data_IF_395616833448
#
_entry.id   IF_395616833448
#
_cell.length_a   1.000
_cell.length_b   1.000
_cell.length_c   1.000
_cell.angle_alpha   90.00
_cell.angle_beta   90.00
_cell.angle_gamma   90.00
#
_symmetry.space_group_name_H-M   'P 1'
#
loop_
_entity.id
_entity.type
_entity.pdbx_description
1 polymer ?
#
# COMPACT_ATOMS: atom_id res chain seq x y z
N UNK A 1 55.56 45.67 12.55
CA UNK A 1 55.61 44.43 13.40
C UNK A 1 54.80 43.13 13.41
N UNK A 2 55.23 41.84 12.73
CA UNK A 2 54.49 41.11 12.05
C UNK A 2 54.83 39.91 13.38
N UNK A 3 53.85 39.35 13.71
CA UNK A 3 53.82 38.07 14.70
C UNK A 3 53.29 36.80 13.75
N UNK A 4 54.34 36.06 14.06
CA UNK A 4 54.18 34.85 13.20
C UNK A 4 53.53 34.11 14.53
N UNK A 5 52.43 33.11 14.45
CA UNK A 5 51.99 32.31 15.54
C UNK A 5 51.83 30.82 14.84
N UNK A 6 53.16 30.13 15.17
CA UNK A 6 53.34 29.00 14.34
C UNK A 6 51.72 27.93 15.34
N UNK A 7 50.77 27.59 15.09
CA UNK A 7 50.12 26.09 15.35
C UNK A 7 50.40 25.00 15.14
N UNK A 8 50.96 23.84 15.94
CA UNK A 8 51.00 22.58 15.82
C UNK A 8 49.97 22.04 16.53
N UNK A 9 49.28 21.67 15.51
CA UNK A 9 48.30 20.77 15.84
C UNK A 9 48.56 19.25 15.40
N UNK A 10 48.50 18.77 16.79
CA UNK A 10 48.82 16.94 16.96
C UNK A 10 48.00 16.09 16.38
N UNK A 11 47.86 15.50 15.11
CA UNK A 11 47.52 14.81 14.49
C UNK A 11 46.76 13.38 15.78
N UNK A 12 45.58 13.62 16.29
CA UNK A 12 45.49 12.63 17.01
C UNK A 12 44.47 11.44 16.18
N UNK A 13 44.67 10.44 16.46
CA UNK A 13 44.14 9.25 15.60
C UNK A 13 42.86 8.92 15.88
N UNK A 14 41.70 9.89 15.29
CA UNK A 14 40.24 9.60 14.76
C UNK A 14 40.70 8.03 14.84
N UNK A 15 40.37 6.89 15.17
CA UNK A 15 39.25 5.46 14.98
C UNK A 15 38.45 5.93 13.84
N UNK A 16 38.32 6.06 12.58
CA UNK A 16 37.31 6.14 11.54
C UNK A 16 36.72 4.99 11.58
N UNK A 17 35.73 4.88 12.76
CA UNK A 17 34.76 3.61 13.08
C UNK A 17 33.83 4.44 11.71
N UNK A 18 33.71 3.71 9.91
CA UNK A 18 33.32 3.95 8.87
C UNK A 18 31.75 3.33 9.52
N UNK A 19 30.78 4.45 9.41
CA UNK A 19 29.53 4.82 9.52
C UNK A 19 29.03 4.26 8.25
N UNK A 20 28.58 3.12 8.47
CA UNK A 20 28.08 2.92 6.58
C UNK A 20 26.89 3.84 6.18
N UNK A 21 27.30 4.52 5.51
CA UNK A 21 26.78 5.67 4.72
C UNK A 21 25.68 5.46 3.53
N UNK A 22 24.98 3.92 4.30
CA UNK A 22 24.24 3.66 3.26
C UNK A 22 22.71 3.47 3.80
N UNK A 23 21.78 3.91 2.93
CA UNK A 23 20.30 4.35 3.28
C UNK A 23 20.04 2.84 4.63
N UNK A 24 19.16 2.85 5.09
CA UNK A 24 18.71 2.15 6.21
C UNK A 24 17.60 1.27 5.54
N UNK A 25 17.67 -0.15 5.96
CA UNK A 25 16.69 -1.11 5.69
C UNK A 25 15.44 -0.84 6.09
N UNK A 26 14.37 -1.12 5.19
CA UNK A 26 12.86 -1.11 5.51
C UNK A 26 12.62 -0.85 7.30
N UNK A 27 13.09 -2.36 7.81
CA UNK A 27 13.01 -2.91 9.39
C UNK A 27 13.65 -1.63 10.41
N UNK A 28 14.67 -1.03 9.74
CA UNK A 28 15.60 0.05 10.58
C UNK A 28 14.67 1.15 10.56
N UNK A 29 14.39 1.67 9.25
CA UNK A 29 13.34 3.14 8.83
C UNK A 29 12.00 2.57 9.80
N UNK A 30 11.37 1.63 10.04
CA UNK A 30 10.47 1.60 11.00
C UNK A 30 11.02 1.44 12.23
N UNK A 31 11.71 1.26 12.90
CA UNK A 31 12.22 1.75 14.11
C UNK A 31 12.73 2.52 14.49
N UNK A 32 13.60 3.30 13.22
CA UNK A 32 13.61 5.06 13.38
C UNK A 32 12.75 6.02 13.46
N UNK A 33 12.00 5.98 12.54
CA UNK A 33 10.79 6.31 12.45
C UNK A 33 9.21 6.23 13.82
N UNK A 34 9.82 5.35 14.38
CA UNK A 34 8.34 4.74 14.80
C UNK A 34 7.01 4.42 14.63
N UNK A 35 7.62 3.72 12.89
CA UNK A 35 6.40 3.49 12.27
C UNK A 35 5.44 1.83 12.93
N UNK A 36 4.14 2.04 12.27
CA UNK A 36 3.27 0.85 12.34
C UNK A 36 4.05 -0.51 11.90
N UNK A 37 4.10 -1.77 12.76
CA UNK A 37 4.73 -2.33 12.05
C UNK A 37 4.11 -3.06 10.88
N UNK A 38 2.87 -2.63 10.62
CA UNK A 38 2.23 -3.12 9.27
C UNK A 38 2.79 -2.42 7.83
N UNK A 39 3.70 -1.32 8.38
CA UNK A 39 3.89 -0.95 7.41
C UNK A 39 5.09 -1.44 6.52
N UNK A 40 5.56 -2.81 7.01
CA UNK A 40 6.35 -3.82 6.17
C UNK A 40 5.48 -4.37 5.06
N UNK A 41 5.84 -4.54 3.66
CA UNK A 41 5.66 -5.20 2.83
C UNK A 41 6.03 -6.92 2.94
N UNK A 42 7.54 -6.76 3.06
CA UNK A 42 8.05 -7.90 3.16
C UNK A 42 9.29 -7.34 4.17
N UNK A 43 10.51 -8.33 3.68
CA UNK A 43 12.26 -8.47 4.24
C UNK A 43 12.39 -6.85 4.28
N UNK A 44 12.78 -6.11 3.26
CA UNK A 44 12.72 -5.00 2.53
C UNK A 44 12.21 -3.90 2.02
N UNK A 45 10.77 -4.17 2.07
CA UNK A 45 10.05 -3.11 1.72
C UNK A 45 9.44 -2.30 2.31
N UNK A 46 8.94 -0.97 2.28
CA UNK A 46 7.87 0.03 3.23
C UNK A 46 6.75 -0.28 2.65
N UNK A 47 5.33 0.10 3.62
CA UNK A 47 4.62 0.67 2.24
C UNK A 47 3.78 1.59 3.98
N UNK A 48 3.77 2.53 3.88
CA UNK A 48 3.35 3.34 5.10
C UNK A 48 2.30 4.08 4.11
N UNK A 49 1.19 4.34 5.24
CA UNK A 49 -0.05 4.77 5.01
C UNK A 49 -0.35 5.70 6.30
N UNK A 50 -1.10 6.89 6.05
CA UNK A 50 -0.92 8.04 7.18
C UNK A 50 -1.96 8.50 6.95
N UNK A 51 -2.34 9.76 7.75
CA UNK A 51 -3.21 10.56 7.18
C UNK A 51 -3.23 11.77 8.67
N UNK A 52 -2.97 13.11 7.86
CA UNK A 52 -3.07 14.07 8.61
C UNK A 52 -1.56 14.52 9.01
N UNK A 53 -1.62 15.97 10.25
CA UNK A 53 -0.43 15.84 10.64
C UNK A 53 0.91 15.10 10.60
N UNK A 54 0.51 14.03 11.12
CA UNK A 54 1.56 12.64 11.75
C UNK A 54 1.96 11.99 10.68
N UNK A 55 1.24 11.84 9.41
CA UNK A 55 1.56 11.31 8.19
C UNK A 55 2.83 12.13 7.64
N UNK A 56 2.38 13.79 8.04
CA UNK A 56 3.27 14.60 7.13
C UNK A 56 5.32 14.48 8.02
N UNK A 57 5.09 13.99 9.49
CA UNK A 57 6.18 13.90 10.02
C UNK A 57 6.68 12.40 10.05
N UNK A 58 5.87 11.54 9.92
CA UNK A 58 6.30 10.21 9.41
C UNK A 58 7.46 10.27 8.33
N UNK A 59 7.05 10.71 7.14
CA UNK A 59 7.11 10.93 5.73
C UNK A 59 8.11 11.87 5.46
N UNK A 60 8.62 12.62 5.88
CA UNK A 60 9.98 13.39 6.29
C UNK A 60 10.51 12.46 6.86
N UNK A 61 10.58 11.94 8.06
CA UNK A 61 11.34 10.43 8.98
C UNK A 61 11.68 9.76 7.50
N UNK A 62 11.39 9.27 6.99
CA UNK A 62 10.91 7.88 6.10
C UNK A 62 11.95 8.40 5.10
N UNK A 63 12.49 9.62 4.17
CA UNK A 63 12.42 10.33 3.14
C UNK A 63 14.03 10.84 4.05
N UNK A 64 14.68 10.92 5.23
CA UNK A 64 15.47 11.33 5.52
C UNK A 64 16.36 10.10 5.57
N UNK A 65 15.35 9.08 6.15
CA UNK A 65 16.02 7.67 6.65
C UNK A 65 16.36 6.93 5.22
N UNK A 66 15.77 7.54 4.18
CA UNK A 66 16.41 6.72 2.81
C UNK A 66 17.42 7.83 2.29
N UNK A 67 17.71 8.84 2.67
CA UNK A 67 18.22 10.00 2.02
C UNK A 67 17.77 10.39 0.81
N UNK A 68 16.63 10.59 0.70
CA UNK A 68 15.87 10.97 -0.30
C UNK A 68 16.56 12.44 -1.09
N UNK A 69 16.95 12.58 -2.08
CA UNK A 69 17.53 13.64 -2.67
C UNK A 69 16.35 15.02 -2.12
N UNK A 70 16.42 16.35 -2.40
CA UNK A 70 15.48 17.48 -2.09
C UNK A 70 14.62 17.20 -3.42
N UNK A 71 15.10 17.09 -4.46
CA UNK A 71 14.17 17.32 -5.58
C UNK A 71 12.75 16.66 -5.26
N UNK A 72 12.96 15.25 -5.15
CA UNK A 72 12.02 14.24 -4.47
C UNK A 72 11.15 14.97 -3.35
N UNK A 73 11.91 15.78 -2.68
CA UNK A 73 11.16 16.04 -1.14
C UNK A 73 10.16 17.41 -1.89
N UNK A 74 10.64 18.03 -2.43
CA UNK A 74 9.88 19.24 -2.99
C UNK A 74 8.74 18.61 -3.82
N UNK A 75 9.30 17.52 -4.57
CA UNK A 75 7.48 17.24 -5.71
C UNK A 75 6.79 16.66 -4.82
N UNK A 76 6.95 15.92 -3.59
CA UNK A 76 6.05 14.87 -2.58
C UNK A 76 5.57 16.54 -1.84
N UNK A 77 6.00 17.29 -1.39
CA UNK A 77 5.71 18.36 -0.59
C UNK A 77 4.77 19.58 -1.63
N UNK A 78 4.92 19.59 -2.88
CA UNK A 78 4.08 20.48 -3.41
C UNK A 78 2.72 19.85 -4.35
N UNK A 79 2.94 18.86 -3.83
CA UNK A 79 1.01 17.53 -4.20
C UNK A 79 1.03 17.52 -5.30
N UNK A 80 2.15 17.96 -6.18
CA UNK A 80 1.80 17.97 -7.64
C UNK A 80 1.61 16.39 -8.51
N UNK A 81 2.15 15.22 -7.65
CA UNK A 81 2.17 14.02 -8.26
C UNK A 81 1.14 13.45 -8.48
N UNK A 82 0.40 12.23 -9.33
CA UNK A 82 -0.47 11.40 -9.36
C UNK A 82 0.26 10.37 -9.18
N UNK A 83 -0.64 8.92 -8.86
CA UNK A 83 -0.46 7.77 -8.75
C UNK A 83 0.72 7.46 -10.20
N UNK A 84 0.67 8.13 -11.21
CA UNK A 84 1.06 7.24 -12.28
C UNK A 84 2.61 8.41 -12.34
N UNK A 85 2.99 9.11 -11.41
CA UNK A 85 3.94 10.58 -12.20
C UNK A 85 5.45 10.38 -11.19
N UNK A 86 5.53 8.96 -10.45
CA UNK A 86 6.49 8.74 -9.16
C UNK A 86 7.50 7.68 -9.84
N UNK A 87 8.21 7.37 -10.17
CA UNK A 87 9.60 7.06 -9.84
C UNK A 87 10.63 7.41 -9.82
N UNK A 88 11.36 8.14 -8.91
CA UNK A 88 12.68 8.48 -8.56
C UNK A 88 13.87 7.14 -8.25
N UNK A 89 15.04 7.30 -7.84
CA UNK A 89 15.90 6.50 -7.52
C UNK A 89 17.09 7.47 -6.78
N UNK A 90 16.82 7.34 -5.75
CA UNK A 90 17.55 8.03 -4.81
C UNK A 90 18.23 6.58 -4.27
N UNK A 91 19.51 6.18 -4.91
CA UNK A 91 20.49 5.16 -4.12
C UNK A 91 19.85 3.77 -4.10
N UNK A 92 18.78 3.69 -5.42
CA UNK A 92 18.57 2.01 -5.60
C UNK A 92 17.55 1.76 -4.53
N UNK A 93 16.20 3.09 -4.52
CA UNK A 93 15.19 2.58 -4.07
C UNK A 93 14.35 3.22 -5.11
N UNK A 94 12.99 2.20 -5.35
CA UNK A 94 11.50 2.98 -5.98
C UNK A 94 10.63 3.44 -5.26
N UNK A 95 10.14 4.93 -5.61
CA UNK A 95 9.58 5.34 -4.50
C UNK A 95 7.88 5.19 -5.45
N UNK A 96 6.97 4.87 -4.96
CA UNK A 96 5.41 5.02 -5.29
C UNK A 96 4.66 5.82 -4.21
N UNK A 97 3.44 7.13 -5.35
CA UNK A 97 3.32 7.98 -3.72
C UNK A 97 1.66 7.48 -4.39
N UNK A 98 0.49 7.40 -3.69
CA UNK A 98 -1.04 7.68 -3.57
C UNK A 98 -1.82 8.17 -2.51
N UNK A 99 -2.07 9.29 -2.76
CA UNK A 99 -2.99 10.13 -2.42
C UNK A 99 -4.02 11.19 -3.40
N UNK A 100 -4.87 12.13 -2.70
CA UNK A 100 -5.61 13.45 -3.08
C UNK A 100 -4.85 14.56 -2.20
N UNK A 101 -4.59 14.37 -1.21
CA UNK A 101 -3.91 15.19 -0.43
C UNK A 101 -3.49 14.69 0.54
N UNK A 102 -2.80 15.44 1.47
CA UNK A 102 -1.94 14.84 2.55
C UNK A 102 -3.11 14.80 4.23
N UNK A 103 -4.33 14.28 3.89
CA UNK A 103 -5.24 13.71 4.77
C UNK A 103 -5.00 12.46 4.70
N UNK A 104 -4.64 11.63 3.41
CA UNK A 104 -4.56 10.07 3.09
C UNK A 104 -3.16 10.04 2.17
N UNK A 105 -2.43 9.93 3.11
CA UNK A 105 -1.15 9.53 2.23
C UNK A 105 -0.31 8.21 2.10
N UNK A 106 -0.02 7.65 1.12
CA UNK A 106 0.65 6.17 1.06
C UNK A 106 2.16 6.85 0.17
N UNK A 107 3.17 6.20 1.02
CA UNK A 107 4.65 5.85 0.50
C UNK A 107 5.13 4.12 0.87
N UNK A 108 5.30 4.17 -0.80
CA UNK A 108 5.93 2.71 -1.06
C UNK A 108 7.21 2.94 -1.19
N UNK A 109 8.00 2.26 -0.63
CA UNK A 109 9.75 2.04 -0.65
C UNK A 109 10.18 0.67 -1.10
N UNK A 110 10.43 0.65 -2.23
CA UNK A 110 11.05 -0.85 -2.82
C UNK A 110 12.11 -0.54 -3.05
N UNK A 111 13.30 -1.82 -2.24
CA UNK A 111 14.63 -2.26 -2.62
C UNK A 111 15.17 -2.52 -4.49
N UNK A 112 15.61 -1.58 -5.02
CA UNK A 112 15.78 -2.04 -6.64
C UNK A 112 17.03 -1.46 -6.90
N UNK A 113 18.19 -2.04 -7.17
CA UNK A 113 19.49 -1.30 -8.14
C UNK A 113 18.78 -0.60 -9.29
N UNK A 114 19.67 0.39 -9.48
CA UNK A 114 19.44 1.84 -10.81
C UNK A 114 19.28 1.59 -12.03
N UNK A 115 19.96 0.36 -12.04
CA UNK A 115 19.64 -0.22 -13.72
C UNK A 115 18.72 -1.38 -14.00
N UNK A 116 17.24 -1.83 -12.89
CA UNK A 116 16.16 -2.53 -13.43
C UNK A 116 15.19 -1.71 -12.87
N UNK A 117 14.49 -0.85 -13.69
CA UNK A 117 13.00 -0.26 -13.66
C UNK A 117 12.09 -1.18 -13.58
N UNK A 118 11.82 -2.18 -12.88
CA UNK A 118 10.83 -2.51 -12.66
C UNK A 118 9.43 -1.89 -12.45
N UNK A 119 8.51 -2.21 -13.03
CA UNK A 119 7.02 -1.91 -12.38
C UNK A 119 7.13 -1.65 -10.99
N UNK A 120 6.72 -0.82 -10.13
CA UNK A 120 6.33 -1.05 -8.60
C UNK A 120 5.44 -2.37 -8.29
N UNK A 121 5.95 -3.17 -7.71
CA UNK A 121 5.20 -4.26 -7.08
C UNK A 121 3.49 -3.81 -6.93
N UNK A 122 2.64 -4.47 -7.79
CA UNK A 122 1.54 -4.04 -7.20
C UNK A 122 0.89 -4.75 -5.65
N UNK A 123 -0.32 -3.91 -5.27
CA UNK A 123 -0.41 -4.36 -3.65
C UNK A 123 -0.94 -5.93 -3.73
N UNK A 124 -1.72 -6.93 -2.90
CA UNK A 124 -1.84 -7.90 -2.67
C UNK A 124 -3.43 -7.67 -3.25
N UNK A 125 -4.48 -6.51 -2.59
CA UNK A 125 -5.75 -6.78 -3.33
C UNK A 125 -5.67 -5.94 -5.07
N UNK A 126 -4.58 -5.41 -4.85
CA UNK A 126 -4.64 -4.87 -6.57
C UNK A 126 -4.13 -6.22 -7.49
N UNK A 127 -3.15 -6.96 -7.35
CA UNK A 127 -2.90 -7.63 -8.22
C UNK A 127 -4.00 -8.95 -7.77
N UNK A 128 -4.64 -9.27 -6.61
CA UNK A 128 -5.33 -10.04 -6.97
C UNK A 128 -6.77 -9.72 -8.22
N UNK A 129 -7.21 -8.44 -7.70
CA UNK A 129 -8.23 -7.85 -8.69
C UNK A 129 -7.84 -7.65 -10.13
N UNK A 130 -6.86 -7.32 -10.90
CA UNK A 130 -6.52 -7.81 -11.89
C UNK A 130 -6.04 -9.19 -12.18
N UNK A 131 -5.62 -10.09 -11.42
CA UNK A 131 -5.55 -11.36 -11.89
C UNK A 131 -6.20 -11.89 -12.29
N UNK A 132 -7.74 -11.68 -11.08
CA UNK A 132 -9.17 -11.99 -11.37
C UNK A 132 -10.20 -11.16 -12.63
N UNK A 133 -9.66 -9.96 -13.01
CA UNK A 133 -10.68 -8.95 -13.50
C UNK A 133 -11.77 -8.03 -13.06
N UNK A 134 -10.73 -7.78 -12.25
CA UNK A 134 -12.13 -7.12 -11.17
C UNK A 134 -11.77 -5.73 -10.80
N UNK A 135 -10.49 -5.27 -11.93
CA UNK A 135 -9.77 -4.31 -10.96
C UNK A 135 -10.34 -3.12 -11.19
N UNK A 136 -11.19 -3.03 -11.65
CA UNK A 136 -12.34 -2.09 -11.42
C UNK A 136 -12.80 -1.74 -10.00
N UNK A 137 -12.61 -2.86 -9.36
CA UNK A 137 -13.65 -2.82 -7.80
C UNK A 137 -12.61 -2.58 -7.18
N UNK A 138 -11.03 -2.50 -7.16
CA UNK A 138 -10.26 -1.75 -6.41
C UNK A 138 -10.31 -0.40 -6.31
N UNK A 139 -10.54 0.20 -4.62
CA UNK A 139 -10.42 1.61 -4.20
C UNK A 139 -9.16 1.63 -3.45
N UNK A 140 -9.01 3.07 -2.73
CA UNK A 140 -7.72 3.53 -1.64
C UNK A 140 -6.87 2.96 -2.40
N UNK A 141 -6.55 3.39 -3.25
CA UNK A 141 -5.17 2.92 -3.89
C UNK A 141 -4.34 1.60 -3.58
N UNK A 142 -5.79 0.58 -3.89
CA UNK A 142 -5.49 -0.98 -4.20
C UNK A 142 -4.93 -1.31 -2.32
N UNK A 143 -6.26 -0.75 -1.47
CA UNK A 143 -5.95 -1.33 0.31
C UNK A 143 -7.82 -1.77 0.31
N UNK A 144 -8.94 -1.69 -0.62
CA UNK A 144 -10.03 -1.47 -0.24
C UNK A 144 -10.49 -2.28 -1.99
N UNK A 145 -11.14 -3.35 -1.96
CA UNK A 145 -11.74 -4.70 -2.90
C UNK A 145 -13.11 -3.92 -2.31
N UNK A 146 -14.47 -3.41 -2.95
CA UNK A 146 -15.75 -3.34 -3.10
C UNK A 146 -15.90 -4.43 -4.64
N UNK A 147 -16.83 -5.22 -3.61
CA UNK A 147 -17.46 -6.51 -5.00
C UNK A 147 -19.05 -6.00 -4.78
N UNK A 148 -19.53 -5.91 -5.89
CA UNK A 148 -20.80 -6.19 -6.33
C UNK A 148 -21.46 -7.25 -6.22
N UNK A 149 -22.52 -7.98 -5.93
CA UNK A 149 -22.60 -9.59 -6.51
C UNK A 149 -23.55 -9.61 -7.71
N UNK A 150 -23.72 -10.52 -8.31
CA UNK A 150 -24.60 -10.89 -9.16
C UNK A 150 -25.78 -11.51 -8.28
N UNK A 151 -26.73 -11.11 -8.87
CA UNK A 151 -27.88 -12.08 -7.96
C UNK A 151 -28.77 -12.49 -9.10
N UNK A 152 -29.53 -13.80 -8.75
CA UNK A 152 -30.51 -14.64 -9.49
C UNK A 152 -31.50 -13.73 -10.00
N UNK A 153 -31.75 -13.17 -11.06
CA UNK A 153 -32.41 -13.09 -12.13
C UNK A 153 -32.21 -11.77 -13.37
N UNK A 154 -30.82 -11.91 -13.24
CA UNK A 154 -30.68 -10.67 -14.62
C UNK A 154 -29.59 -11.58 -15.68
N UNK A 155 -30.33 -12.93 -15.93
CA UNK A 155 -29.19 -13.59 -16.94
C UNK A 155 -30.69 -13.14 -18.05
N UNK A 156 -30.82 -11.92 -18.53
CA UNK A 156 -31.62 -11.85 -19.85
C UNK A 156 -30.64 -10.78 -20.50
N UNK A 157 -30.09 -11.65 -21.53
CA UNK A 157 -28.84 -10.85 -22.45
C UNK A 157 -29.55 -9.40 -22.67
N UNK A 158 -30.44 -8.72 -22.19
CA UNK A 158 -31.00 -7.73 -22.56
C UNK A 158 -30.94 -6.30 -21.27
N UNK A 159 -30.33 -6.85 -20.55
CA UNK A 159 -29.79 -5.85 -19.60
C UNK A 159 -28.41 -5.59 -19.26
N UNK A 160 -27.83 -5.98 -20.02
CA UNK A 160 -26.36 -5.48 -20.04
C UNK A 160 -25.93 -4.21 -20.28
N UNK A 161 -27.09 -3.32 -20.37
CA UNK A 161 -27.05 -1.69 -20.95
C UNK A 161 -27.19 -0.97 -19.34
N UNK A 162 -28.14 -1.76 -18.07
CA UNK A 162 -28.44 -1.02 -17.13
C UNK A 162 -28.56 -1.75 -16.06
N UNK A 163 -27.27 -2.32 -15.79
CA UNK A 163 -26.78 -3.13 -14.36
C UNK A 163 -25.88 -1.94 -14.19
N UNK A 164 -25.17 -1.46 -12.55
CA UNK A 164 -23.92 -0.88 -12.47
C UNK A 164 -22.99 -1.42 -12.51
N UNK A 165 -21.70 -0.54 -13.06
CA UNK A 165 -20.84 -0.75 -14.17
C UNK A 165 -20.17 -2.31 -14.45
N UNK A 166 -20.19 -2.88 -12.85
CA UNK A 166 -19.04 -4.50 -12.41
C UNK A 166 -20.59 -4.78 -11.69
N UNK A 167 -20.72 -6.21 -11.90
CA UNK A 167 -21.36 -7.08 -11.17
C UNK A 167 -20.23 -8.20 -11.35
N UNK A 168 -20.27 -8.85 -9.83
CA UNK A 168 -19.02 -9.73 -9.66
C UNK A 168 -19.59 -11.00 -9.98
N UNK A 169 -18.96 -11.99 -10.61
CA UNK A 169 -19.52 -13.55 -10.72
C UNK A 169 -19.25 -14.54 -9.98
N UNK A 170 -19.35 -15.94 -9.43
CA UNK A 170 -19.13 -16.56 -8.29
C UNK A 170 -17.77 -17.42 -8.82
N UNK A 171 -17.24 -17.57 -10.27
CA UNK A 171 -15.60 -17.74 -10.53
C UNK A 171 -15.18 -16.55 -9.94
N UNK A 172 -15.27 -15.40 -9.99
CA UNK A 172 -14.20 -14.24 -9.81
C UNK A 172 -14.23 -13.91 -8.53
N UNK A 173 -15.32 -14.31 -7.67
CA UNK A 173 -14.93 -14.47 -6.02
C UNK A 173 -14.64 -15.39 -5.55
N UNK A 174 -14.53 -17.16 -6.24
CA UNK A 174 -13.47 -17.85 -6.27
C UNK A 174 -11.88 -17.55 -6.60
N UNK A 175 -12.00 -17.01 -7.48
CA UNK A 175 -10.06 -16.69 -8.40
C UNK A 175 -9.99 -15.98 -6.83
N UNK A 176 -10.51 -14.67 -6.58
CA UNK A 176 -9.91 -13.77 -5.57
C UNK A 176 -9.59 -14.60 -4.18
N UNK A 177 -11.09 -15.07 -3.24
CA UNK A 177 -10.46 -15.30 -2.05
C UNK A 177 -9.55 -17.02 -2.42
N UNK A 178 -8.99 -17.37 -3.95
CA UNK A 178 -7.90 -18.71 -3.61
C UNK A 178 -6.76 -17.57 -3.26
N UNK A 179 -6.90 -16.35 -4.31
CA UNK A 179 -5.58 -15.64 -4.10
C UNK A 179 -5.45 -14.93 -2.91
N UNK A 180 -6.65 -14.31 -2.21
CA UNK A 180 -5.91 -13.42 -1.19
C UNK A 180 -5.92 -14.34 0.08
N UNK A 181 -5.53 -15.86 0.09
CA UNK A 181 -6.02 -17.34 0.70
C UNK A 181 -6.80 -17.06 2.26
N UNK A 182 -8.18 -16.35 1.45
CA UNK A 182 -9.11 -16.55 2.80
C UNK A 182 -9.68 -17.74 3.03
N UNK A 183 -9.86 -17.78 4.57
CA UNK A 183 -9.77 -18.31 4.79
C UNK A 183 -11.13 -19.40 4.45
N UNK A 184 -11.53 -20.41 4.67
CA UNK A 184 -12.52 -21.03 4.42
C UNK A 184 -14.01 -21.51 5.46
N UNK A 185 -13.47 -20.91 6.51
CA UNK A 185 -14.73 -20.36 7.50
C UNK A 185 -14.98 -18.65 7.52
N UNK A 186 -14.48 -18.28 6.84
CA UNK A 186 -15.14 -16.95 5.89
C UNK A 186 -15.60 -17.17 5.13
N UNK A 187 -15.29 -17.92 4.08
CA UNK A 187 -16.37 -18.29 2.46
C UNK A 187 -17.28 -18.72 3.24
N UNK A 188 -17.26 -19.97 3.93
CA UNK A 188 -18.45 -20.79 4.56
C UNK A 188 -19.52 -19.77 5.23
N UNK A 189 -18.97 -18.78 6.31
CA UNK A 189 -19.91 -17.97 6.64
C UNK A 189 -20.81 -17.31 5.49
N UNK A 190 -20.02 -16.17 4.92
CA UNK A 190 -20.63 -15.91 3.29
C UNK A 190 -21.97 -16.55 2.83
N UNK A 191 -21.61 -18.01 2.77
CA UNK A 191 -22.70 -18.89 1.88
C UNK A 191 -23.64 -19.40 2.66
N UNK A 192 -23.45 -19.08 4.07
CA UNK A 192 -24.85 -19.47 4.81
C UNK A 192 -25.45 -18.25 5.44
N UNK A 193 -24.93 -16.86 5.01
CA UNK A 193 -25.55 -15.63 5.22
C UNK A 193 -27.00 -15.27 4.36
N UNK A 194 -27.85 -15.11 5.21
CA UNK A 194 -29.14 -14.85 4.87
C UNK A 194 -29.36 -13.39 4.75
N UNK A 195 -30.40 -13.31 3.84
CA UNK A 195 -30.47 -11.36 3.58
C UNK A 195 -30.88 -10.85 5.04
N UNK A 196 -31.91 -11.48 5.94
CA UNK A 196 -32.18 -11.24 7.22
C UNK A 196 -31.24 -11.08 8.43
N UNK A 197 -29.86 -11.46 7.91
CA UNK A 197 -28.70 -11.66 9.10
C UNK A 197 -28.58 -10.09 9.08
N UNK A 198 -28.13 -9.01 7.63
CA UNK A 198 -27.67 -8.18 7.58
C UNK A 198 -26.31 -7.87 7.39
N UNK A 199 -25.37 -7.03 7.71
CA UNK A 199 -24.00 -7.18 7.40
C UNK A 199 -23.18 -7.74 8.58
N UNK A 200 -22.31 -8.74 7.53
CA UNK A 200 -21.63 -9.37 8.64
C UNK A 200 -19.96 -9.21 8.69
N UNK A 201 -19.46 -9.10 9.71
CA UNK A 201 -17.97 -8.93 9.57
C UNK A 201 -16.82 -10.22 10.20
N UNK A 202 -15.66 -10.16 9.42
CA UNK A 202 -14.72 -11.10 10.01
C UNK A 202 -13.33 -10.73 9.44
N UNK A 203 -12.45 -10.79 10.58
CA UNK A 203 -10.88 -10.38 10.75
C UNK A 203 -10.45 -11.83 10.26
N UNK A 204 -9.25 -11.99 9.06
CA UNK A 204 -8.54 -12.92 8.39
C UNK A 204 -7.27 -12.72 8.08
N UNK A 205 -6.30 -12.93 8.69
CA UNK A 205 -4.77 -12.76 8.41
C UNK A 205 -4.76 -11.27 8.44
N UNK A 206 -4.16 -10.52 7.18
CA UNK A 206 -3.97 -9.20 6.80
C UNK A 206 -5.53 -8.72 6.66
N UNK A 207 -6.98 -9.10 6.44
CA UNK A 207 -7.72 -8.64 5.93
C UNK A 207 -8.64 -8.41 6.51
N UNK A 208 -9.50 -7.54 6.46
CA UNK A 208 -11.08 -7.63 7.41
C UNK A 208 -12.29 -7.90 5.85
N UNK A 209 -13.02 -8.21 6.29
CA UNK A 209 -14.05 -8.76 5.62
C UNK A 209 -15.43 -8.41 5.93
N UNK A 210 -16.18 -7.43 5.29
CA UNK A 210 -17.31 -7.11 5.48
C UNK A 210 -18.79 -7.66 4.01
N UNK A 211 -19.79 -8.26 4.34
CA UNK A 211 -20.47 -8.63 3.91
C UNK A 211 -21.91 -8.91 4.15
N UNK A 212 -22.70 -8.62 2.84
CA UNK A 212 -23.90 -9.04 3.02
C UNK A 212 -24.57 -9.67 1.49
N UNK A 213 -25.95 -10.07 2.30
CA UNK A 213 -26.69 -11.22 0.88
C UNK A 213 -27.77 -10.57 0.14
N UNK A 214 -27.71 -10.58 -0.95
CA UNK A 214 -29.39 -10.51 -0.83
C UNK A 214 -30.02 -11.31 -2.12
N UNK A 215 -30.95 -12.06 -2.11
CA UNK A 215 -31.56 -12.95 -3.44
C UNK A 215 -30.81 -12.47 -4.68
N UNK A 216 -31.73 -11.16 -4.47
CA UNK A 216 -31.67 -10.12 -6.05
C UNK A 216 -30.22 -9.72 -6.65
N UNK A 217 -29.67 -9.28 -5.37
CA UNK A 217 -28.02 -8.86 -5.43
C UNK A 217 -27.23 -9.77 -5.40
N UNK A 218 -27.33 -11.44 -5.24
CA UNK A 218 -26.13 -11.82 -4.45
C UNK A 218 -25.11 -11.50 -3.38
N UNK A 219 -23.90 -11.95 -3.19
CA UNK A 219 -23.27 -11.56 -2.09
C UNK A 219 -22.76 -10.18 -2.60
N UNK A 220 -22.74 -9.12 -1.50
CA UNK A 220 -21.58 -8.26 -1.63
C UNK A 220 -20.63 -7.82 -0.66
N UNK A 221 -18.94 -7.61 -1.35
CA UNK A 221 -18.34 -7.88 0.10
C UNK A 221 -17.68 -6.76 -0.36
N UNK A 222 -16.91 -6.44 0.73
CA UNK A 222 -15.89 -5.01 0.85
C UNK A 222 -14.43 -6.03 1.75
N UNK A 223 -13.28 -6.05 1.06
CA UNK A 223 -12.32 -6.33 1.55
C UNK A 223 -11.63 -5.13 1.95
N UNK A 224 -10.54 -5.05 3.19
CA UNK A 224 -9.92 -4.26 3.35
C UNK A 224 -8.38 -4.63 3.77
N UNK A 225 -7.69 -4.09 3.28
CA UNK A 225 -6.14 -4.53 3.92
C UNK A 225 -6.33 -4.01 5.12
N UNK A 226 -5.79 -4.52 6.38
CA UNK A 226 -5.72 -4.04 7.95
C UNK A 226 -4.49 -3.57 7.78
N UNK A 227 -4.73 -2.46 8.60
CA UNK A 227 -3.16 -1.30 8.65
C UNK A 227 -3.17 -1.35 9.78
N UNK A 228 -2.49 -2.12 10.70
CA UNK A 228 -2.39 -2.55 11.78
C UNK A 228 -0.98 -1.41 12.68
#
# INVERSE_FOLDING_TARGET
>A
MRLRATLLLTASALALTSCATGPLTSPAVITKCDLPKSALLGDDSLDYSGSGEQAEKDLECILDAYQADDELLEQIQEKSLTWEETLHNSFGYQWAWSGRDVSSLRLRVFPGDSETYSEPPKLPLESAGEACGVEDSVTDGGLTLSLDGEGGDDRTVENRFKAPKYKVDPEEYQCLFTLLETPSSVTTMMSRTRALDGMQRESAGPYDYAWTYHPDNGLDVLIKQGVD
#
